data_IF_637132506183
#
_entry.id   IF_637132506183
#
_cell.length_a   1.000
_cell.length_b   1.000
_cell.length_c   1.000
_cell.angle_alpha   90.00
_cell.angle_beta   90.00
_cell.angle_gamma   90.00
#
_symmetry.space_group_name_H-M   'P 1'
#
loop_
_entity.id
_entity.type
_entity.pdbx_description
1 polymer ?
#
# COMPACT_ATOMS: atom_id res chain seq x y z
N UNK A 1 27.72 -8.27 -9.59
CA UNK A 1 29.54 -7.67 -10.04
C UNK A 1 29.05 -6.60 -9.92
N UNK A 2 29.98 -5.56 -8.94
CA UNK A 2 30.33 -4.31 -8.59
C UNK A 2 30.66 -3.56 -9.88
N UNK A 3 29.80 -2.30 -9.60
CA UNK A 3 29.96 -1.24 -11.02
C UNK A 3 30.38 -0.20 -9.67
N UNK A 4 31.69 0.35 -10.11
CA UNK A 4 32.27 0.97 -8.60
C UNK A 4 31.93 2.68 -9.29
N UNK A 5 31.18 2.78 -8.52
CA UNK A 5 30.44 4.20 -7.76
C UNK A 5 31.09 4.66 -7.12
N UNK A 6 32.51 5.85 -7.51
CA UNK A 6 33.04 6.56 -6.37
C UNK A 6 32.39 7.24 -5.22
N UNK A 7 32.89 6.92 -3.93
CA UNK A 7 32.20 7.79 -2.73
C UNK A 7 31.65 9.30 -3.37
N UNK A 8 30.40 9.38 -3.05
CA UNK A 8 29.85 10.75 -3.63
C UNK A 8 30.38 11.88 -2.74
N UNK A 9 30.90 13.18 -3.25
CA UNK A 9 31.60 13.62 -2.45
C UNK A 9 30.77 14.50 -1.09
N UNK A 10 31.60 14.30 -0.53
CA UNK A 10 31.36 14.95 1.33
C UNK A 10 30.57 16.35 1.01
N UNK A 11 29.40 16.03 1.26
CA UNK A 11 28.27 17.60 1.37
C UNK A 11 29.18 18.48 2.25
N UNK A 12 28.42 19.95 1.76
CA UNK A 12 28.96 20.92 2.53
C UNK A 12 28.12 20.85 4.20
N UNK A 13 28.87 20.92 5.72
CA UNK A 13 28.34 20.85 6.72
C UNK A 13 26.44 21.41 7.01
N UNK A 14 26.54 22.28 6.19
CA UNK A 14 25.47 23.23 6.06
C UNK A 14 24.07 22.69 5.32
N UNK A 15 24.56 21.51 4.47
CA UNK A 15 23.40 20.89 4.00
C UNK A 15 22.27 20.00 4.35
N UNK A 16 21.33 20.19 4.88
CA UNK A 16 20.34 19.35 5.34
C UNK A 16 19.55 18.61 4.07
N UNK A 17 20.18 16.98 3.99
CA UNK A 17 19.49 16.66 2.70
C UNK A 17 18.23 15.91 3.01
N UNK A 18 17.50 15.61 4.43
CA UNK A 18 15.91 14.94 4.64
C UNK A 18 15.75 15.83 5.98
N UNK A 19 14.09 16.26 5.55
CA UNK A 19 13.73 16.77 6.86
C UNK A 19 13.03 17.67 6.62
N UNK A 20 12.17 18.54 7.63
CA UNK A 20 11.02 19.98 7.41
C UNK A 20 12.15 21.10 7.20
N UNK A 21 13.42 20.95 7.74
CA UNK A 21 14.71 22.21 7.09
C UNK A 21 15.52 21.81 6.01
N UNK A 22 15.13 20.94 4.88
CA UNK A 22 16.13 20.46 3.97
C UNK A 22 15.94 21.37 2.82
N UNK A 23 17.77 21.81 2.52
CA UNK A 23 18.08 22.94 1.48
C UNK A 23 18.53 22.14 0.37
N UNK A 24 18.36 21.01 0.35
CA UNK A 24 19.18 20.50 -0.97
C UNK A 24 18.05 20.35 -2.36
N UNK A 25 19.08 20.33 -3.00
CA UNK A 25 18.35 20.58 -4.21
C UNK A 25 19.26 19.41 -5.58
N UNK A 26 18.41 19.36 -6.68
CA UNK A 26 19.15 18.66 -7.55
C UNK A 26 20.68 19.21 -8.16
N UNK A 27 20.72 20.22 -7.94
CA UNK A 27 22.30 21.51 -8.46
C UNK A 27 23.07 21.64 -7.24
N UNK A 28 22.27 21.13 -5.86
CA UNK A 28 23.15 21.03 -4.53
C UNK A 28 23.66 19.95 -4.59
N UNK A 29 23.14 18.58 -3.95
CA UNK A 29 23.16 17.35 -3.74
C UNK A 29 23.29 16.41 -5.01
N UNK A 30 23.80 15.44 -5.27
CA UNK A 30 23.71 14.64 -6.04
C UNK A 30 22.30 13.52 -5.75
N UNK A 31 22.07 12.83 -6.76
CA UNK A 31 20.92 12.16 -6.65
C UNK A 31 20.64 11.18 -5.56
N UNK A 32 21.79 10.49 -5.56
CA UNK A 32 22.48 9.10 -4.50
C UNK A 32 21.93 9.45 -3.36
N UNK A 33 21.78 10.95 -2.58
CA UNK A 33 21.67 11.47 -1.68
C UNK A 33 19.97 11.60 -1.08
N UNK A 34 19.16 11.74 -2.21
CA UNK A 34 17.61 11.03 -2.03
C UNK A 34 17.72 10.34 -1.08
N UNK A 35 16.11 10.09 -0.28
CA UNK A 35 15.98 9.28 0.04
C UNK A 35 15.53 7.87 -0.95
N UNK A 36 15.66 7.88 -2.14
CA UNK A 36 15.13 6.72 -2.79
C UNK A 36 16.46 6.54 -3.99
N UNK A 37 17.55 6.97 -3.90
CA UNK A 37 18.91 6.96 -4.74
C UNK A 37 18.62 7.07 -6.02
N UNK A 38 17.84 7.63 -6.59
CA UNK A 38 17.45 7.46 -7.78
C UNK A 38 16.28 8.65 -8.65
N UNK A 39 15.91 9.19 -9.49
CA UNK A 39 14.65 10.53 -9.92
C UNK A 39 13.73 9.32 -10.47
N UNK A 40 12.85 9.35 -9.53
CA UNK A 40 11.69 8.43 -10.37
C UNK A 40 10.96 8.81 -11.64
N UNK A 41 10.88 7.44 -12.40
CA UNK A 41 10.40 7.73 -13.50
C UNK A 41 8.83 8.28 -13.54
N UNK A 42 9.04 9.52 -14.75
CA UNK A 42 7.76 10.77 -14.77
C UNK A 42 6.76 10.09 -15.74
N UNK A 43 6.90 8.98 -16.88
CA UNK A 43 6.25 8.40 -17.71
C UNK A 43 5.55 7.09 -16.49
N UNK A 44 6.16 6.50 -16.26
CA UNK A 44 5.19 5.73 -15.47
C UNK A 44 4.51 6.37 -13.80
N UNK A 45 5.01 7.17 -13.49
CA UNK A 45 4.07 7.95 -12.35
C UNK A 45 2.74 8.30 -13.01
N UNK A 46 2.74 9.02 -14.08
CA UNK A 46 1.54 9.32 -14.14
C UNK A 46 0.95 8.29 -14.75
N UNK A 47 1.37 7.42 -15.56
CA UNK A 47 0.58 6.04 -15.85
C UNK A 47 0.06 6.08 -14.54
N UNK A 48 0.31 5.24 -14.13
CA UNK A 48 -0.17 5.13 -12.89
C UNK A 48 -1.55 6.25 -11.94
N UNK A 49 -1.30 7.24 -12.38
CA UNK A 49 -2.17 8.54 -11.61
C UNK A 49 -3.46 8.38 -12.62
N UNK A 50 -3.19 8.33 -13.92
CA UNK A 50 -4.06 8.04 -14.85
C UNK A 50 -4.51 6.52 -15.20
N UNK A 51 -4.13 5.44 -14.67
CA UNK A 51 -5.16 4.18 -14.13
C UNK A 51 -5.67 4.25 -12.64
N UNK A 52 -5.45 5.09 -11.87
CA UNK A 52 -6.36 5.17 -10.92
C UNK A 52 -7.05 6.30 -10.88
N UNK A 53 -7.04 7.45 -12.03
CA UNK A 53 -8.20 8.24 -12.17
C UNK A 53 -9.76 8.00 -12.82
N UNK A 54 -8.68 6.70 -13.86
CA UNK A 54 -9.56 6.03 -14.83
C UNK A 54 -10.68 4.85 -13.93
N UNK A 55 -10.09 4.16 -12.70
CA UNK A 55 -10.12 3.12 -12.04
C UNK A 55 -11.75 4.20 -10.99
N UNK A 56 -11.09 5.10 -10.87
CA UNK A 56 -11.85 5.91 -9.89
C UNK A 56 -13.37 6.36 -10.76
N UNK A 57 -13.33 6.85 -11.76
CA UNK A 57 -14.98 7.22 -12.72
C UNK A 57 -15.24 5.74 -13.04
N UNK A 58 -14.84 4.62 -12.94
CA UNK A 58 -14.89 3.25 -13.35
C UNK A 58 -16.18 2.78 -12.09
N UNK A 59 -15.33 2.59 -10.87
CA UNK A 59 -16.08 2.53 -9.46
C UNK A 59 -16.81 3.47 -9.51
N UNK A 60 -16.91 4.95 -9.51
CA UNK A 60 -17.88 5.96 -9.16
C UNK A 60 -19.23 4.98 -9.71
N UNK A 61 -18.85 4.77 -11.00
CA UNK A 61 -20.12 4.62 -11.92
C UNK A 61 -20.87 2.99 -12.00
N UNK A 62 -19.95 1.90 -11.48
CA UNK A 62 -20.62 0.78 -11.03
C UNK A 62 -21.35 1.28 -10.09
N UNK A 63 -20.61 1.41 -8.95
CA UNK A 63 -21.29 1.88 -7.49
C UNK A 63 -22.30 2.28 -7.40
N UNK A 64 -22.61 3.52 -8.38
CA UNK A 64 -24.07 4.16 -8.40
C UNK A 64 -25.12 3.34 -9.22
N UNK A 65 -24.51 2.53 -10.30
CA UNK A 65 -25.62 1.66 -10.94
C UNK A 65 -26.11 0.28 -9.81
N UNK A 66 -24.92 -0.03 -9.29
CA UNK A 66 -25.37 -1.58 -8.11
C UNK A 66 -25.66 -0.52 -7.05
N UNK A 67 -26.15 0.49 -6.65
CA UNK A 67 -26.67 0.91 -5.18
C UNK A 67 -25.39 0.52 -3.94
N UNK A 68 -24.41 0.10 -4.48
CA UNK A 68 -23.59 -0.32 -3.27
C UNK A 68 -22.59 1.04 -2.84
N UNK A 69 -23.51 1.47 -2.21
CA UNK A 69 -22.37 2.60 -1.38
C UNK A 69 -21.30 2.62 -0.79
N UNK A 70 -21.21 1.68 -0.07
CA UNK A 70 -20.18 1.02 0.90
C UNK A 70 -19.19 0.61 -0.08
N UNK A 71 -19.56 0.02 -0.55
CA UNK A 71 -18.17 -0.65 -1.50
C UNK A 71 -17.26 0.28 -2.49
N UNK A 72 -18.62 1.68 -3.06
CA UNK A 72 -17.95 2.36 -3.73
C UNK A 72 -17.27 3.44 -3.30
N UNK A 73 -17.32 3.74 -2.12
CA UNK A 73 -17.23 4.86 -1.21
C UNK A 73 -15.60 4.47 -0.39
N UNK A 74 -15.51 3.11 -0.38
CA UNK A 74 -13.86 2.65 -0.09
C UNK A 74 -12.91 2.68 -1.20
N UNK A 75 -13.43 2.26 -2.17
CA UNK A 75 -12.43 2.10 -3.77
C UNK A 75 -12.19 3.61 -4.26
N UNK A 76 -13.14 4.53 -4.02
CA UNK A 76 -13.01 5.83 -4.24
C UNK A 76 -12.30 6.59 -4.07
N UNK A 77 -12.28 6.41 -2.46
CA UNK A 77 -11.08 6.89 -1.18
C UNK A 77 -9.70 6.33 -1.34
N UNK A 78 -9.74 5.20 -1.86
CA UNK A 78 -8.56 4.34 -2.10
C UNK A 78 -7.71 5.16 -3.31
N UNK A 79 -9.05 4.88 -3.99
CA UNK A 79 -8.35 5.22 -5.47
C UNK A 79 -7.58 6.84 -5.90
N UNK A 80 -8.81 7.52 -4.97
CA UNK A 80 -7.78 9.05 -4.57
C UNK A 80 -6.83 9.19 -3.57
N UNK A 81 -6.57 8.73 -2.80
CA UNK A 81 -5.51 8.22 -2.01
C UNK A 81 -4.38 7.95 -2.89
N UNK A 82 -4.78 6.95 -3.68
CA UNK A 82 -3.65 6.79 -4.22
C UNK A 82 -2.79 8.03 -5.70
N UNK A 83 -3.87 8.41 -5.58
CA UNK A 83 -3.60 9.94 -7.25
C UNK A 83 -2.91 10.75 -6.84
N UNK A 84 -3.39 10.77 -5.34
CA UNK A 84 -2.91 11.97 -4.59
C UNK A 84 -1.22 11.52 -3.82
N UNK A 85 -0.66 10.19 -3.58
CA UNK A 85 0.27 9.42 -3.63
C UNK A 85 1.18 9.95 -4.84
N UNK A 86 0.83 9.27 -6.28
CA UNK A 86 1.62 9.64 -7.23
C UNK A 86 2.10 10.81 -7.55
N UNK A 87 0.38 12.01 -7.40
CA UNK A 87 1.06 13.35 -7.78
C UNK A 87 2.61 13.69 -6.53
N UNK A 88 2.38 13.36 -5.46
CA UNK A 88 3.67 13.43 -4.47
C UNK A 88 4.90 12.93 -5.35
N UNK A 89 5.12 11.60 -5.80
CA UNK A 89 5.99 11.53 -6.63
C UNK A 89 6.38 12.08 -7.91
N UNK A 90 5.49 12.36 -8.73
CA UNK A 90 5.62 13.34 -9.59
C UNK A 90 6.23 14.71 -9.22
N UNK A 91 5.61 15.50 -8.16
CA UNK A 91 6.55 16.79 -7.53
C UNK A 91 8.16 15.86 -6.75
N UNK A 92 8.71 14.94 -6.45
CA UNK A 92 9.61 14.36 -6.43
C UNK A 92 10.48 14.35 -7.50
N UNK A 93 10.21 14.01 -8.49
CA UNK A 93 11.04 14.44 -10.10
C UNK A 93 11.95 15.31 -10.06
N UNK A 94 10.71 16.40 -9.89
CA UNK A 94 11.64 17.61 -9.84
C UNK A 94 12.35 17.97 -8.93
N UNK A 95 12.02 17.61 -7.59
CA UNK A 95 12.57 17.93 -6.56
C UNK A 95 12.73 16.87 -5.55
N UNK A 96 13.17 15.51 -5.55
CA UNK A 96 13.08 14.42 -4.38
C UNK A 96 13.72 14.83 -3.06
N UNK A 97 14.42 15.58 -2.84
CA UNK A 97 14.24 16.11 -1.66
C UNK A 97 13.50 16.89 -0.63
N UNK A 98 12.37 17.23 -1.70
CA UNK A 98 10.65 17.68 -1.43
C UNK A 98 10.69 16.87 -0.05
N UNK A 99 10.84 17.51 0.94
CA UNK A 99 10.06 16.38 1.89
C UNK A 99 8.60 16.37 2.25
N UNK A 100 7.43 16.76 1.87
CA UNK A 100 6.45 17.21 1.99
C UNK A 100 5.68 16.16 0.60
N UNK A 101 6.43 16.52 -0.56
CA UNK A 101 6.15 15.53 -0.93
C UNK A 101 6.58 13.82 -0.98
N UNK A 102 7.54 13.53 -0.39
CA UNK A 102 7.96 12.45 0.07
C UNK A 102 6.64 12.03 1.52
N UNK A 103 6.03 12.87 1.91
CA UNK A 103 5.21 12.22 3.06
C UNK A 103 3.92 12.23 2.17
N UNK A 104 3.35 12.82 1.63
CA UNK A 104 2.46 13.08 0.51
C UNK A 104 2.33 11.71 -0.38
N UNK A 105 3.71 10.93 -0.44
CA UNK A 105 3.95 9.91 -1.00
C UNK A 105 3.26 8.85 -0.07
N UNK A 106 4.17 8.78 0.65
CA UNK A 106 4.39 7.71 1.21
C UNK A 106 2.59 7.55 2.39
N UNK A 107 2.19 8.41 2.51
CA UNK A 107 1.04 8.13 3.61
C UNK A 107 -0.26 8.12 2.41
N UNK A 108 -0.14 8.73 1.45
CA UNK A 108 -1.40 8.47 0.03
C UNK A 108 -1.39 7.10 -0.63
N UNK A 109 -0.27 6.59 -0.90
CA UNK A 109 0.11 5.49 -1.29
C UNK A 109 -0.21 4.08 -0.14
N UNK A 110 0.17 4.24 1.36
CA UNK A 110 0.01 3.74 2.47
C UNK A 110 -1.45 3.38 2.77
N UNK A 111 -2.29 4.66 2.44
CA UNK A 111 -3.64 4.75 2.80
C UNK A 111 -4.37 3.65 2.12
N UNK A 112 -4.35 3.90 0.51
CA UNK A 112 -5.13 3.33 -0.48
C UNK A 112 -5.46 1.55 -0.24
N UNK A 113 -4.30 0.77 0.13
CA UNK A 113 -4.50 -0.29 0.43
C UNK A 113 -5.34 -0.89 1.83
N UNK A 114 -5.59 0.15 2.68
CA UNK A 114 -6.12 -0.30 3.71
C UNK A 114 -7.97 -0.27 3.32
N UNK A 115 -8.44 0.93 3.09
CA UNK A 115 -9.78 1.05 2.01
C UNK A 115 -10.04 0.03 1.36
N UNK A 116 -8.91 -0.62 0.66
CA UNK A 116 -9.61 -1.68 -0.39
C UNK A 116 -9.67 -2.75 0.46
N UNK A 117 -8.78 -2.97 1.52
CA UNK A 117 -9.22 -4.17 2.40
C UNK A 117 -10.48 -4.18 3.04
N UNK A 118 -10.86 -2.79 3.19
CA UNK A 118 -12.12 -2.43 4.04
C UNK A 118 -13.30 -2.95 3.22
N UNK A 119 -13.19 -2.33 1.81
CA UNK A 119 -14.32 -3.33 0.82
C UNK A 119 -13.99 -4.60 0.72
N UNK A 120 -13.08 -5.29 0.53
CA UNK A 120 -12.98 -6.71 0.79
C UNK A 120 -13.36 -7.32 1.74
N UNK A 121 -12.91 -7.01 2.69
CA UNK A 121 -13.84 -7.75 4.32
C UNK A 121 -15.11 -7.65 4.23
N UNK A 122 -15.87 -6.49 4.13
CA UNK A 122 -17.31 -5.84 3.90
C UNK A 122 -18.12 -7.47 3.04
N UNK A 123 -17.28 -6.99 1.68
CA UNK A 123 -18.24 -8.25 0.41
C UNK A 123 -18.17 -9.46 0.90
N UNK A 124 -16.89 -9.69 1.62
CA UNK A 124 -16.56 -10.89 1.76
C UNK A 124 -17.46 -11.49 3.00
N UNK A 125 -17.75 -10.78 3.81
CA UNK A 125 -18.45 -11.11 4.96
C UNK A 125 -20.30 -11.49 4.47
N UNK A 126 -20.68 -10.47 3.69
CA UNK A 126 -21.97 -10.59 2.86
C UNK A 126 -21.52 -11.98 2.18
N UNK A 127 -20.42 -12.26 1.06
CA UNK A 127 -20.58 -13.31 -0.03
C UNK A 127 -20.58 -14.59 0.88
N UNK A 128 -20.00 -14.46 2.42
CA UNK A 128 -19.93 -16.04 3.37
C UNK A 128 -21.76 -16.22 3.63
N UNK A 129 -21.98 -14.76 4.40
CA UNK A 129 -23.55 -14.46 4.62
C UNK A 129 -24.95 -15.28 3.67
N UNK A 130 -24.48 -14.79 2.74
CA UNK A 130 -25.12 -15.07 1.10
C UNK A 130 -24.84 -16.98 1.17
N UNK A 131 -23.74 -17.44 0.68
CA UNK A 131 -23.67 -18.61 0.23
C UNK A 131 -23.81 -19.64 1.44
N UNK A 132 -23.08 -19.81 2.33
CA UNK A 132 -23.18 -21.04 3.80
C UNK A 132 -22.72 -20.24 4.88
N UNK A 133 -23.32 -19.94 5.75
CA UNK A 133 -22.76 -18.99 6.99
C UNK A 133 -22.31 -20.22 7.97
N UNK A 134 -23.20 -21.42 7.98
CA UNK A 134 -22.94 -22.64 8.69
C UNK A 134 -21.67 -23.39 8.61
N UNK A 135 -20.97 -23.27 7.49
CA UNK A 135 -19.02 -23.46 6.84
C UNK A 135 -18.25 -22.31 7.78
N UNK A 136 -18.68 -21.51 8.23
CA UNK A 136 -17.50 -20.41 8.13
C UNK A 136 -17.19 -20.65 9.95
N UNK A 137 -15.81 -20.79 10.34
CA UNK A 137 -15.26 -20.70 11.45
C UNK A 137 -15.64 -19.21 12.27
N UNK A 138 -16.01 -18.41 11.64
CA UNK A 138 -16.39 -17.36 12.35
C UNK A 138 -17.45 -16.57 11.90
N UNK A 139 -18.21 -15.95 12.76
CA UNK A 139 -19.19 -15.13 12.05
C UNK A 139 -18.80 -14.01 11.34
N UNK A 140 -19.26 -13.82 10.38
CA UNK A 140 -19.41 -13.10 9.17
C UNK A 140 -19.10 -11.75 9.60
N UNK A 141 -19.42 -11.25 10.15
CA UNK A 141 -19.85 -9.60 11.21
C UNK A 141 -18.34 -9.60 11.81
N UNK A 142 -17.81 -10.74 12.46
CA UNK A 142 -16.34 -10.36 13.15
C UNK A 142 -15.23 -10.14 12.44
N UNK A 143 -15.66 -10.52 11.11
CA UNK A 143 -14.35 -10.23 9.77
C UNK A 143 -14.27 -9.07 10.07
N UNK A 144 -15.09 -8.33 9.54
CA UNK A 144 -14.72 -6.43 9.15
C UNK A 144 -14.78 -5.65 10.43
N UNK A 145 -15.22 -6.13 11.48
CA UNK A 145 -15.60 -5.71 13.01
C UNK A 145 -14.18 -5.81 13.25
N UNK A 146 -13.27 -6.76 13.43
CA UNK A 146 -12.08 -6.93 14.17
C UNK A 146 -11.06 -6.49 12.72
N UNK A 147 -11.11 -6.74 11.38
CA UNK A 147 -9.67 -6.84 10.88
C UNK A 147 -9.53 -5.21 10.56
N UNK A 148 -10.38 -4.49 10.26
CA UNK A 148 -10.65 -3.23 9.52
C UNK A 148 -10.58 -2.02 10.94
N UNK A 149 -10.28 -2.40 12.25
CA UNK A 149 -9.93 -1.57 13.09
C UNK A 149 -8.16 -1.69 13.26
N UNK A 150 -8.51 -2.96 12.96
CA UNK A 150 -6.43 -3.52 13.29
C UNK A 150 -5.84 -2.74 11.84
N UNK A 151 -6.26 -2.53 10.93
CA UNK A 151 -5.80 -2.05 9.89
C UNK A 151 -5.48 -0.21 9.91
N UNK A 152 -6.41 0.32 10.33
CA UNK A 152 -6.45 1.82 11.10
C UNK A 152 -5.77 2.05 11.91
N UNK A 153 -5.22 0.98 12.97
CA UNK A 153 -4.62 1.31 13.97
C UNK A 153 -2.97 0.93 13.16
N UNK A 154 -2.94 0.12 12.28
CA UNK A 154 -1.44 -0.17 11.79
C UNK A 154 -1.03 1.47 10.75
N UNK A 155 -2.20 1.61 10.20
CA UNK A 155 -1.90 3.14 9.43
C UNK A 155 -1.36 4.30 10.17
N UNK A 156 -2.13 4.29 11.84
CA UNK A 156 -1.50 5.39 12.40
C UNK A 156 -0.31 5.04 13.00
N UNK A 157 0.61 4.12 13.15
CA UNK A 157 1.72 3.16 13.65
C UNK A 157 2.83 3.79 12.32
N UNK A 158 2.40 3.75 10.95
CA UNK A 158 2.73 4.09 9.89
C UNK A 158 3.28 5.77 10.03
N UNK A 159 1.36 6.69 10.52
CA UNK A 159 1.90 7.86 9.83
C UNK A 159 2.58 8.50 11.22
N UNK A 160 2.64 8.28 12.30
CA UNK A 160 3.52 8.50 12.97
C UNK A 160 4.78 8.55 13.16
N UNK A 161 5.41 7.07 13.27
CA UNK A 161 6.83 6.25 12.80
C UNK A 161 7.05 7.27 11.47
N UNK A 162 6.77 7.72 9.98
CA UNK A 162 6.85 8.37 9.28
C UNK A 162 7.18 9.67 9.68
N UNK A 163 6.53 10.41 10.43
CA UNK A 163 6.72 11.41 10.60
C UNK A 163 7.54 12.19 11.79
N UNK A 164 7.60 10.83 12.59
CA UNK A 164 8.96 10.98 13.35
C UNK A 164 10.26 10.85 13.43
N UNK A 165 10.40 10.36 12.03
CA UNK A 165 11.77 9.37 11.52
C UNK A 165 12.15 10.98 10.75
N UNK A 166 11.39 11.14 10.23
CA UNK A 166 11.56 13.00 9.36
C UNK A 166 12.16 14.13 10.26
N UNK A 167 11.90 13.98 11.77
CA UNK A 167 11.83 15.71 12.77
C UNK A 167 13.10 15.40 13.11
N UNK A 168 13.93 14.63 13.39
CA UNK A 168 15.53 14.81 13.75
C UNK A 168 16.48 14.97 12.30
N UNK A 169 17.58 15.96 12.99
CA UNK A 169 19.04 16.04 12.25
C UNK A 169 19.59 14.64 11.85
N UNK A 170 18.55 13.32 11.06
CA UNK A 170 19.08 12.09 10.98
C UNK A 170 17.94 11.56 10.97
N UNK A 171 18.03 10.50 10.13
CA UNK A 171 16.48 9.12 10.35
C UNK A 171 16.45 8.55 11.39
N UNK A 172 15.60 8.94 12.63
CA UNK A 172 15.23 8.94 13.74
C UNK A 172 15.43 7.36 13.45
N UNK A 173 16.19 6.15 14.08
CA UNK A 173 15.26 4.83 14.00
C UNK A 173 14.68 4.27 14.31
N UNK A 174 14.24 5.33 15.57
CA UNK A 174 12.82 4.96 16.49
C UNK A 174 11.48 5.22 15.59
N UNK A 175 11.12 6.14 14.61
CA UNK A 175 10.67 6.54 13.81
C UNK A 175 10.39 5.55 12.83
N UNK A 176 11.52 5.02 12.36
CA UNK A 176 11.65 3.53 11.12
C UNK A 176 10.97 2.86 11.46
N UNK A 177 11.19 2.00 12.71
CA UNK A 177 11.10 1.19 13.88
C UNK A 177 9.94 0.75 13.79
N UNK A 178 8.80 2.11 14.14
CA UNK A 178 7.41 2.38 14.27
C UNK A 178 6.46 2.29 13.08
N UNK A 179 7.42 2.94 11.95
CA UNK A 179 6.41 2.23 10.71
C UNK A 179 7.02 1.10 10.32
N UNK A 180 7.86 0.68 10.47
CA UNK A 180 7.36 -1.03 10.16
C UNK A 180 6.93 -1.75 10.89
N UNK A 181 6.85 -1.44 11.88
CA UNK A 181 5.95 -2.01 13.67
C UNK A 181 4.48 -2.40 12.55
N UNK A 182 3.80 -0.76 12.15
CA UNK A 182 2.53 -0.76 11.49
C UNK A 182 2.80 -1.52 10.46
N UNK A 183 3.53 -1.79 9.46
CA UNK A 183 3.71 -2.37 8.31
C UNK A 183 3.57 -3.85 8.70
N UNK A 184 4.36 -3.90 9.33
CA UNK A 184 4.57 -5.56 9.89
C UNK A 184 3.12 -6.52 10.18
N UNK A 185 2.19 -4.96 11.14
CA UNK A 185 0.91 -5.78 12.12
C UNK A 185 -0.02 -5.81 10.98
N UNK A 186 -0.81 -4.99 9.72
CA UNK A 186 -0.92 -5.03 8.65
C UNK A 186 -0.95 -6.17 7.83
N UNK A 187 0.59 -6.06 7.72
CA UNK A 187 0.91 -7.68 6.72
C UNK A 187 0.26 -8.81 7.56
N UNK A 188 0.15 -8.95 8.59
CA UNK A 188 0.11 -9.97 10.13
C UNK A 188 -1.71 -10.37 9.99
N UNK A 189 -2.27 -9.41 10.02
CA UNK A 189 -3.89 -9.11 10.37
C UNK A 189 -4.14 -9.58 8.57
N UNK A 190 -3.69 -8.77 7.35
CA UNK A 190 -3.75 -9.13 6.05
C UNK A 190 -3.66 -10.95 5.76
N UNK A 191 -2.28 -11.33 6.13
CA UNK A 191 -2.53 -12.74 6.44
C UNK A 191 -3.06 -13.73 6.76
N UNK A 192 -3.57 -13.56 8.08
CA UNK A 192 -4.25 -14.20 8.89
C UNK A 192 -5.88 -14.15 8.13
N UNK A 193 -6.26 -13.09 7.89
CA UNK A 193 -7.57 -12.98 6.77
C UNK A 193 -7.52 -13.77 5.75
N UNK A 194 -6.47 -13.71 5.11
CA UNK A 194 -6.24 -14.73 3.74
C UNK A 194 -6.65 -16.22 3.90
N UNK A 195 -5.62 -16.55 5.25
CA UNK A 195 -6.34 -17.70 5.67
C UNK A 195 -7.33 -18.31 6.10
N UNK A 196 -7.86 -17.29 6.87
CA UNK A 196 -9.68 -17.72 6.47
C UNK A 196 -10.25 -17.55 5.81
N UNK A 197 -10.72 -17.01 5.09
CA UNK A 197 -11.05 -17.44 4.14
C UNK A 197 -10.70 -18.44 2.65
N UNK A 198 -9.54 -18.83 2.69
CA UNK A 198 -9.03 -19.66 1.91
C UNK A 198 -9.88 -20.76 2.50
N UNK A 199 -9.33 -21.15 4.10
CA UNK A 199 -10.24 -22.13 4.74
C UNK A 199 -11.54 -22.22 4.78
N UNK A 200 -12.56 -20.91 4.22
CA UNK A 200 -13.95 -21.12 4.11
C UNK A 200 -13.83 -21.63 2.83
N UNK A 201 -13.06 -21.21 1.69
CA UNK A 201 -13.42 -21.76 0.62
C UNK A 201 -13.34 -22.89 0.40
N UNK A 202 -12.19 -23.41 1.05
CA UNK A 202 -11.40 -25.00 1.03
C UNK A 202 -12.86 -26.27 1.36
N UNK A 203 -13.43 -25.93 2.82
CA UNK A 203 -14.64 -26.15 3.01
C UNK A 203 -16.13 -26.05 2.43
N UNK A 204 -16.22 -25.10 1.86
CA UNK A 204 -17.24 -25.07 1.04
C UNK A 204 -17.34 -25.73 -0.59
N UNK A 205 -16.10 -25.84 -1.42
CA UNK A 205 -15.68 -26.58 -2.10
C UNK A 205 -15.91 -28.65 -1.48
N UNK A 206 -15.54 -28.81 -0.64
CA UNK A 206 -15.32 -29.73 -0.04
C UNK A 206 -16.80 -30.38 0.02
N UNK A 207 -17.26 -29.47 0.53
CA UNK A 207 -19.14 -29.98 0.76
C UNK A 207 -19.64 -29.73 -0.50
N UNK A 208 -19.28 -29.99 -1.02
CA UNK A 208 -19.65 -30.37 -2.53
C UNK A 208 -20.88 -28.86 -3.22
N UNK A 209 -20.85 -27.80 -2.44
CA UNK A 209 -21.84 -26.69 -2.47
C UNK A 209 -21.20 -25.82 -3.72
N UNK A 210 -19.83 -26.34 -4.37
CA UNK A 210 -19.72 -25.63 -5.72
C UNK A 210 -19.91 -25.73 -6.45
N UNK A 211 -20.85 -27.02 -6.92
CA UNK A 211 -21.47 -27.64 -8.12
C UNK A 211 -22.52 -26.87 -9.09
N UNK A 212 -23.33 -26.60 -7.81
CA UNK A 212 -24.43 -25.73 -8.18
C UNK A 212 -24.23 -23.68 -8.35
N UNK A 213 -22.77 -23.67 -8.17
CA UNK A 213 -22.86 -22.27 -7.89
C UNK A 213 -22.41 -22.11 -9.59
N UNK A 214 -23.06 -20.63 -10.06
CA UNK A 214 -23.11 -19.84 -11.36
C UNK A 214 -21.53 -19.58 -11.09
N UNK A 215 -21.02 -19.69 -12.88
CA UNK A 215 -19.88 -19.28 -12.91
C UNK A 215 -19.43 -17.67 -12.85
N UNK A 216 -20.45 -16.84 -12.79
CA UNK A 216 -20.55 -15.45 -12.08
C UNK A 216 -19.75 -15.28 -10.72
N UNK A 217 -20.31 -15.85 -9.41
CA UNK A 217 -19.95 -15.97 -8.59
C UNK A 217 -18.88 -16.79 -7.96
N UNK A 218 -18.24 -17.72 -9.14
CA UNK A 218 -17.11 -18.43 -8.59
C UNK A 218 -16.36 -17.50 -8.76
N UNK A 219 -15.95 -16.88 -10.40
CA UNK A 219 -15.29 -15.57 -11.08
C UNK A 219 -14.91 -14.51 -10.23
N UNK A 220 -16.22 -13.94 -9.32
CA UNK A 220 -16.08 -12.91 -8.11
C UNK A 220 -15.34 -13.47 -7.06
N UNK A 221 -15.53 -14.50 -6.66
CA UNK A 221 -14.72 -15.04 -5.12
C UNK A 221 -13.39 -15.01 -5.99
N UNK A 222 -13.19 -15.63 -6.64
CA UNK A 222 -11.50 -16.07 -7.25
C UNK A 222 -10.62 -14.64 -7.43
N UNK A 223 -11.90 -13.42 -8.28
CA UNK A 223 -11.32 -12.27 -8.37
C UNK A 223 -10.65 -11.52 -6.69
N UNK A 224 -11.66 -11.71 -5.90
CA UNK A 224 -11.18 -11.58 -4.43
C UNK A 224 -9.93 -12.15 -3.73
N UNK A 225 -9.77 -13.34 -3.75
CA UNK A 225 -8.87 -14.46 -3.55
C UNK A 225 -7.68 -13.73 -4.30
N UNK A 226 -7.64 -13.41 -5.65
CA UNK A 226 -6.28 -12.53 -6.34
C UNK A 226 -6.40 -11.56 -5.64
N UNK A 227 -7.19 -10.60 -5.58
CA UNK A 227 -6.91 -9.27 -4.94
C UNK A 227 -6.46 -9.22 -3.74
N UNK A 228 -6.60 -10.22 -2.68
CA UNK A 228 -6.00 -10.13 -1.32
C UNK A 228 -4.94 -10.82 -1.32
N UNK A 229 -4.37 -11.54 -2.08
CA UNK A 229 -3.50 -12.30 -2.15
C UNK A 229 -2.23 -10.78 -2.61
N UNK A 230 -2.29 -10.28 -4.07
CA UNK A 230 -1.84 -9.13 -4.44
C UNK A 230 -0.94 -8.63 -3.42
N UNK A 231 -2.68 -7.86 -2.30
CA UNK A 231 -2.20 -6.99 -0.98
C UNK A 231 -1.32 -7.40 -0.25
N UNK A 232 -1.39 -9.06 0.07
CA UNK A 232 -0.21 -9.50 1.06
C UNK A 232 1.23 -9.67 0.23
N UNK A 233 1.14 -9.83 -1.43
CA UNK A 233 2.24 -9.80 -1.62
C UNK A 233 2.94 -8.23 -1.85
N UNK A 234 2.42 -7.02 -2.12
CA UNK A 234 2.61 -5.46 -1.96
C UNK A 234 2.95 -5.75 -0.20
N UNK A 235 2.06 -5.69 0.72
CA UNK A 235 2.35 -5.44 1.76
C UNK A 235 3.57 -6.06 2.66
N UNK A 236 4.05 -7.54 2.05
CA UNK A 236 5.30 -7.94 2.33
C UNK A 236 7.25 -7.32 1.79
N UNK A 237 6.23 -6.95 0.54
CA UNK A 237 7.59 -5.98 -0.04
C UNK A 237 7.61 -4.87 0.40
N UNK A 238 6.79 -4.24 1.18
CA UNK A 238 6.53 -2.93 1.66
C UNK A 238 7.55 -2.86 3.29
N UNK A 239 7.18 -4.11 4.08
CA UNK A 239 8.10 -4.39 4.93
C UNK A 239 9.51 -4.61 4.64
N UNK A 240 9.25 -5.23 4.06
CA UNK A 240 10.93 -6.01 3.29
C UNK A 240 11.96 -4.58 2.75
N UNK A 241 11.35 -3.43 1.80
CA UNK A 241 11.73 -1.73 1.80
C UNK A 241 11.93 -1.45 3.11
N UNK A 242 10.87 -1.30 3.54
CA UNK A 242 11.24 -0.44 4.95
C UNK A 242 12.14 -1.23 6.36
N UNK A 243 12.28 -2.66 6.19
CA UNK A 243 13.32 -3.33 6.84
C UNK A 243 14.92 -2.89 6.38
N UNK A 244 15.20 -2.90 5.27
CA UNK A 244 16.20 -2.43 4.85
C UNK A 244 16.93 -0.91 5.13
N UNK A 245 16.03 -0.37 5.52
CA UNK A 245 16.10 1.41 5.63
C UNK A 245 15.99 2.01 4.27
N UNK A 246 15.72 3.68 4.55
CA UNK A 246 16.03 4.36 3.48
C UNK A 246 17.66 4.18 2.47
N UNK A 247 18.02 3.98 3.09
CA UNK A 247 19.37 3.27 2.57
C UNK A 247 19.66 2.32 2.03
N UNK A 248 19.23 1.38 2.01
CA UNK A 248 19.32 0.12 1.55
C UNK A 248 19.14 -0.13 0.36
N UNK A 249 19.57 -1.49 -0.36
CA UNK A 249 19.79 -1.60 -1.71
C UNK A 249 18.44 -2.17 -2.50
N UNK A 250 17.69 -2.54 -1.48
CA UNK A 250 16.17 -2.60 -2.14
C UNK A 250 15.37 -1.40 -2.68
N UNK A 251 15.51 -0.14 -1.97
CA UNK A 251 15.07 0.66 -2.26
C UNK A 251 15.81 1.76 -3.74
N UNK A 252 16.99 0.86 -3.98
CA UNK A 252 17.97 1.69 -4.94
C UNK A 252 17.34 0.63 -6.53
N UNK A 253 15.88 -0.15 -6.35
CA UNK A 253 16.34 -0.83 -7.67
C UNK A 253 14.67 -0.67 -8.03
N UNK A 254 14.52 0.15 -9.26
CA UNK A 254 13.20 1.02 -9.85
C UNK A 254 12.20 -0.33 -10.09
N UNK A 255 12.72 -1.77 -10.65
CA UNK A 255 12.01 -2.77 -11.12
C UNK A 255 10.84 -3.59 -10.11
N UNK A 256 11.49 -3.76 -8.92
CA UNK A 256 9.93 -4.54 -8.31
C UNK A 256 9.26 -3.64 -7.55
N UNK A 257 10.00 -2.40 -7.50
CA UNK A 257 9.21 -1.34 -7.05
C UNK A 257 7.78 -0.76 -7.89
N UNK A 258 8.18 -0.38 -9.81
CA UNK A 258 7.12 -0.09 -10.10
C UNK A 258 6.43 -1.32 -10.42
N UNK A 259 6.75 -2.63 -10.46
CA UNK A 259 5.67 -3.72 -10.47
C UNK A 259 4.99 -4.33 -9.33
N UNK A 260 5.60 -4.05 -7.99
CA UNK A 260 4.81 -4.75 -7.16
C UNK A 260 3.67 -3.80 -6.17
N UNK A 261 4.48 -2.46 -6.45
CA UNK A 261 3.49 -1.35 -5.82
C UNK A 261 2.75 -0.59 -6.38
N UNK A 262 2.55 -0.57 -7.92
CA UNK A 262 1.53 -0.93 -9.23
C UNK A 262 0.52 -1.46 -8.34
N UNK A 263 0.32 -2.49 -7.59
CA UNK A 263 -0.72 -3.10 -7.44
C UNK A 263 -1.66 -2.64 -6.29
#
# INVERSE_FOLDING_TARGET
MSSGSRPPPPLPPYIVVFGPNANCTLELCPVVYSVYGYLPNFGANISFAILFGIAFIVHTWIGIKGRNWFFMTCVDVGCFSAVIGYIGRIIMHSNPFNFIAFMIQLLGVGVAPVWYCAAIYVTLSDTIAYLSPSLSRLPPKAIYWVFIPCDLFSIVFQAVGTGMSARSRGVTQLGVNLALFGLAFQLFALTMFLVIFTDYLVRYIRAGNSRGLSWRIKAFVGSLALATLLMVVRSAYRVYELREGFTGDAMRQEAPFIGIEGV
#
